data_IF_405050371110
#
_entry.id   IF_405050371110
#
_cell.length_a   1.000
_cell.length_b   1.000
_cell.length_c   1.000
_cell.angle_alpha   90.00
_cell.angle_beta   90.00
_cell.angle_gamma   90.00
#
_symmetry.space_group_name_H-M   'P 1'
#
loop_
_entity.id
_entity.type
_entity.pdbx_description
1 polymer ?
#
# COMPACT_ATOMS: atom_id res chain seq x y z
N UNK A 1 -45.67 43.40 9.03
CA UNK A 1 -45.04 42.17 7.64
C UNK A 1 -44.08 42.14 7.05
N UNK A 2 -42.64 42.76 7.41
CA UNK A 2 -41.43 43.35 6.97
C UNK A 2 -40.48 42.56 7.38
N UNK A 3 -40.94 41.58 8.35
CA UNK A 3 -39.43 40.65 8.69
C UNK A 3 -39.47 39.41 7.92
N UNK A 4 -40.27 38.72 7.40
CA UNK A 4 -40.23 37.19 6.68
C UNK A 4 -39.56 37.33 5.36
N UNK A 5 -39.09 38.44 4.98
CA UNK A 5 -38.58 38.41 3.50
C UNK A 5 -37.23 38.60 3.42
N UNK A 6 -36.59 39.35 4.58
CA UNK A 6 -35.20 39.29 4.59
C UNK A 6 -34.36 38.07 5.18
N UNK A 7 -35.00 37.29 6.30
CA UNK A 7 -34.52 36.15 6.49
C UNK A 7 -34.51 35.48 5.74
N UNK A 8 -35.42 34.79 4.87
CA UNK A 8 -35.66 34.18 4.07
C UNK A 8 -34.45 34.65 3.02
N UNK A 9 -34.57 35.54 2.00
CA UNK A 9 -32.71 36.11 1.68
C UNK A 9 -31.78 36.04 2.08
N UNK A 10 -31.69 36.04 3.44
CA UNK A 10 -30.19 35.85 3.86
C UNK A 10 -30.15 34.36 4.08
N UNK A 11 -31.32 33.39 4.73
CA UNK A 11 -30.94 32.08 4.53
C UNK A 11 -30.49 31.35 2.92
N UNK A 12 -31.08 32.20 2.29
CA UNK A 12 -30.73 31.45 0.98
C UNK A 12 -29.22 32.31 0.03
N UNK A 13 -28.92 33.04 0.73
CA UNK A 13 -27.89 33.55 0.34
C UNK A 13 -26.43 33.00 1.41
N UNK A 14 -27.06 32.57 2.37
CA UNK A 14 -25.93 31.67 3.09
C UNK A 14 -25.66 29.93 2.41
N UNK A 15 -27.30 29.69 2.06
CA UNK A 15 -27.23 28.88 1.50
C UNK A 15 -26.63 28.30 -0.13
N UNK A 16 -26.87 29.91 -0.70
CA UNK A 16 -25.64 30.03 -2.05
C UNK A 16 -24.30 30.44 -1.84
N UNK A 17 -23.64 30.86 -0.75
CA UNK A 17 -22.68 30.08 -0.52
C UNK A 17 -21.93 29.15 -0.06
N UNK A 18 -22.44 28.55 0.53
CA UNK A 18 -22.61 27.01 1.15
C UNK A 18 -22.28 26.11 0.44
N UNK A 19 -23.36 26.24 -0.83
CA UNK A 19 -23.42 24.97 -2.07
C UNK A 19 -22.14 25.84 -3.07
N UNK A 20 -21.91 26.95 -3.26
CA UNK A 20 -20.67 27.23 -4.32
C UNK A 20 -19.19 26.79 -3.53
N UNK A 21 -19.18 26.95 -1.96
CA UNK A 21 -18.36 26.42 -1.56
C UNK A 21 -17.77 25.02 -1.62
N UNK A 22 -18.99 24.31 -1.29
CA UNK A 22 -19.10 22.85 -1.37
C UNK A 22 -18.66 22.19 -2.86
N UNK A 23 -19.15 22.88 -4.08
CA UNK A 23 -18.61 22.44 -5.15
C UNK A 23 -17.11 22.68 -5.27
N UNK A 24 -17.02 24.11 -5.11
CA UNK A 24 -15.43 24.55 -5.31
C UNK A 24 -14.64 23.27 -3.80
N UNK A 25 -14.90 23.31 -3.38
CA UNK A 25 -14.16 21.95 -2.45
C UNK A 25 -13.99 20.95 -2.89
N UNK A 26 -15.73 20.08 -3.75
CA UNK A 26 -15.28 19.21 -4.44
C UNK A 26 -14.58 19.14 -5.69
N UNK A 27 -14.85 20.14 -6.39
CA UNK A 27 -14.00 20.78 -7.50
C UNK A 27 -12.71 20.58 -7.40
N UNK A 28 -11.76 21.09 -6.04
CA UNK A 28 -10.35 21.58 -6.22
C UNK A 28 -10.05 19.80 -5.76
N UNK A 29 -10.92 19.19 -4.82
CA UNK A 29 -10.32 17.73 -4.65
C UNK A 29 -10.51 16.83 -5.78
N UNK A 30 -10.40 16.96 -6.77
CA UNK A 30 -10.19 16.41 -7.43
C UNK A 30 -7.92 16.40 -7.84
N UNK A 31 -7.75 15.94 -6.79
CA UNK A 31 -6.05 15.99 -6.79
C UNK A 31 -5.63 14.77 -7.76
N UNK A 32 -6.20 14.43 -8.59
CA UNK A 32 -5.70 13.66 -10.07
C UNK A 32 -5.10 14.70 -10.80
N UNK A 33 -3.67 15.06 -10.42
CA UNK A 33 -3.29 15.82 -11.07
C UNK A 33 -3.14 14.89 -12.40
N UNK A 34 -4.03 15.67 -13.23
CA UNK A 34 -4.16 15.44 -14.69
C UNK A 34 -2.92 15.61 -16.08
N UNK A 35 -1.62 15.76 -15.18
CA UNK A 35 -0.65 15.51 -15.79
C UNK A 35 -0.68 13.94 -16.43
N UNK A 36 -0.94 14.32 -17.97
CA UNK A 36 -0.91 13.31 -18.93
C UNK A 36 0.35 12.75 -18.67
N UNK A 37 0.08 11.75 -17.51
CA UNK A 37 1.13 10.66 -16.81
C UNK A 37 0.89 9.23 -17.76
N UNK A 38 1.85 8.32 -17.57
CA UNK A 38 1.54 6.34 -18.04
C UNK A 38 1.06 5.65 -16.62
N UNK A 39 0.13 5.04 -16.71
CA UNK A 39 0.05 4.19 -15.79
C UNK A 39 1.13 2.67 -15.92
N UNK A 40 1.77 2.08 -15.01
CA UNK A 40 2.98 1.70 -14.92
C UNK A 40 1.97 0.66 -13.68
N UNK A 41 2.25 -1.04 -13.68
CA UNK A 41 2.02 -1.89 -13.01
C UNK A 41 2.81 -2.62 -12.00
N UNK A 42 2.74 -2.58 -10.79
CA UNK A 42 3.75 -3.09 -9.78
C UNK A 42 3.16 -4.47 -9.08
N UNK A 43 3.57 -5.57 -9.18
CA UNK A 43 3.15 -6.77 -7.82
C UNK A 43 4.08 -6.87 -6.86
N UNK A 44 3.06 -6.77 -6.12
CA UNK A 44 4.17 -7.24 -4.56
C UNK A 44 3.02 -8.46 -3.46
N UNK A 45 3.98 -9.26 -3.03
CA UNK A 45 3.60 -10.24 -2.34
C UNK A 45 3.36 -9.66 -0.82
N UNK A 46 3.54 -8.08 -0.40
CA UNK A 46 2.81 -7.83 0.89
C UNK A 46 3.01 -6.31 0.55
N UNK A 47 1.95 -5.52 0.71
CA UNK A 47 1.79 -4.31 0.75
C UNK A 47 1.52 -3.25 1.94
N UNK A 48 1.52 -3.95 2.95
CA UNK A 48 1.45 -3.13 4.39
C UNK A 48 0.41 -2.15 4.23
N UNK A 49 0.91 -1.35 4.67
CA UNK A 49 -0.04 0.42 4.82
C UNK A 49 0.00 0.89 3.54
N UNK A 50 0.40 0.48 2.28
CA UNK A 50 -0.10 1.14 0.70
C UNK A 50 -1.53 1.65 0.85
N UNK A 51 -2.26 2.16 0.75
CA UNK A 51 -3.21 2.74 0.28
C UNK A 51 -3.50 3.99 -1.08
N UNK A 52 -4.68 3.21 -2.00
CA UNK A 52 -4.25 4.36 -2.86
C UNK A 52 -4.48 5.99 -2.45
N UNK A 53 -3.76 6.44 -3.30
CA UNK A 53 -3.21 7.95 -2.94
C UNK A 53 -2.22 7.88 -2.11
N UNK A 54 -1.29 6.94 -2.16
CA UNK A 54 -0.11 6.87 -1.41
C UNK A 54 1.37 7.80 -2.93
N UNK A 55 2.06 8.32 -2.11
CA UNK A 55 3.12 9.14 -3.38
C UNK A 55 4.05 7.81 -3.63
N UNK A 56 4.25 8.01 -5.30
CA UNK A 56 5.49 6.99 -5.92
C UNK A 56 6.37 8.15 -5.80
N UNK A 57 7.37 7.42 -5.20
CA UNK A 57 8.80 8.16 -5.37
C UNK A 57 10.05 7.80 -6.06
N UNK A 58 10.82 8.41 -7.11
CA UNK A 58 12.18 8.49 -7.35
C UNK A 58 13.36 9.00 -6.80
N UNK A 59 14.00 8.60 -5.81
CA UNK A 59 15.01 9.20 -5.38
C UNK A 59 14.78 9.97 -4.04
N UNK A 60 13.66 10.09 -3.57
CA UNK A 60 12.65 10.87 -2.43
C UNK A 60 12.09 11.99 -2.92
N UNK A 61 11.93 12.34 -4.39
CA UNK A 61 11.00 13.14 -5.38
C UNK A 61 10.26 12.67 -5.49
N UNK A 62 8.61 13.36 -5.05
CA UNK A 62 7.16 12.64 -5.67
C UNK A 62 6.73 12.76 -7.50
N UNK A 63 7.07 11.75 -8.00
CA UNK A 63 7.06 11.71 -9.30
C UNK A 63 5.69 11.14 -9.84
N UNK A 64 4.35 10.82 -8.63
CA UNK A 64 3.42 10.08 -9.41
C UNK A 64 2.37 9.77 -7.83
N UNK A 65 1.20 8.96 -8.26
CA UNK A 65 0.39 8.16 -7.30
C UNK A 65 -0.33 6.88 -7.34
N UNK A 66 -0.77 6.12 -6.59
CA UNK A 66 -1.02 4.85 -6.50
C UNK A 66 -2.42 4.96 -6.84
N UNK A 67 -2.73 4.61 -7.80
CA UNK A 67 -4.26 5.15 -8.39
C UNK A 67 -5.00 3.73 -7.66
N UNK A 68 -4.85 2.37 -7.80
CA UNK A 68 -5.30 1.39 -7.36
C UNK A 68 -4.71 0.69 -6.76
N UNK A 69 -4.99 -0.43 -5.69
CA UNK A 69 -4.44 -1.43 -5.07
C UNK A 69 -5.36 -2.70 -5.19
N UNK A 70 -5.34 -3.24 -5.78
CA UNK A 70 -6.14 -4.69 -6.14
C UNK A 70 -5.39 -6.15 -5.69
N UNK A 71 -6.07 -7.36 -5.00
CA UNK A 71 -5.61 -8.79 -4.98
C UNK A 71 -5.67 -9.44 -6.57
N UNK A 72 -5.17 -10.10 -6.90
CA UNK A 72 -5.30 -11.03 -7.88
C UNK A 72 -5.43 -12.24 -7.20
N UNK A 73 -6.66 -12.93 -7.31
CA UNK A 73 -7.51 -13.99 -6.91
C UNK A 73 -6.31 -15.18 -7.10
N UNK A 74 -5.71 -15.07 -8.14
CA UNK A 74 -4.98 -16.56 -8.58
C UNK A 74 -3.60 -16.61 -8.14
N UNK A 75 -3.30 -15.59 -7.97
CA UNK A 75 -1.44 -15.33 -7.77
C UNK A 75 -1.18 -14.87 -5.84
N UNK A 76 -2.61 -14.81 -5.40
CA UNK A 76 -2.68 -13.54 -3.95
C UNK A 76 -1.37 -12.71 -3.92
N UNK A 77 -0.90 -12.19 -5.51
CA UNK A 77 -0.24 -10.76 -5.01
C UNK A 77 -0.90 -9.72 -5.39
N UNK A 78 -0.91 -8.73 -4.45
CA UNK A 78 -1.06 -7.59 -4.50
C UNK A 78 -0.93 -6.85 -5.90
N UNK A 79 -1.46 -6.64 -6.64
CA UNK A 79 -1.20 -5.64 -8.22
C UNK A 79 -1.65 -3.82 -7.70
N UNK A 80 -0.73 -3.11 -8.06
CA UNK A 80 -0.60 -1.79 -7.79
C UNK A 80 -0.61 -1.32 -9.43
N UNK A 81 -1.63 -0.16 -9.52
CA UNK A 81 -1.26 0.62 -10.06
C UNK A 81 -0.75 1.97 -9.99
N UNK A 82 0.23 2.26 -10.19
CA UNK A 82 0.75 3.60 -10.18
C UNK A 82 0.67 4.20 -11.42
N UNK A 83 0.40 5.80 -11.63
CA UNK A 83 0.44 6.87 -12.34
C UNK A 83 1.18 7.78 -12.40
N UNK A 84 2.26 7.51 -12.84
CA UNK A 84 3.44 8.67 -13.22
C UNK A 84 3.24 9.97 -13.86
N UNK A 85 4.28 10.89 -14.01
CA UNK A 85 4.37 11.66 -14.96
C UNK A 85 5.07 11.40 -16.07
N UNK A 86 4.57 11.89 -17.11
CA UNK A 86 4.84 11.65 -18.42
C UNK A 86 6.18 12.16 -18.54
N UNK A 87 6.78 12.94 -17.81
CA UNK A 87 8.20 13.61 -18.13
C UNK A 87 9.09 12.94 -17.56
N UNK A 88 9.07 11.71 -16.77
CA UNK A 88 9.61 10.71 -16.09
C UNK A 88 9.47 9.21 -17.33
N UNK A 89 11.12 8.86 -17.65
CA UNK A 89 10.96 7.90 -18.47
C UNK A 89 12.02 7.11 -17.34
N UNK A 90 11.14 5.57 -17.43
CA UNK A 90 12.19 4.98 -15.87
C UNK A 90 12.66 3.30 -17.20
N UNK A 91 13.63 3.18 -16.50
CA UNK A 91 14.05 2.27 -17.65
C UNK A 91 13.71 0.56 -17.19
N UNK A 92 13.36 -0.51 -17.89
CA UNK A 92 12.82 -1.40 -18.33
C UNK A 92 13.00 -2.33 -16.75
N UNK A 93 14.36 -2.28 -16.15
CA UNK A 93 14.78 -2.56 -15.17
C UNK A 93 14.78 -2.35 -13.65
N UNK A 94 13.36 -0.54 -14.03
CA UNK A 94 13.75 -0.42 -12.56
C UNK A 94 13.16 -1.21 -11.54
N UNK A 95 13.47 -1.11 -10.34
CA UNK A 95 12.63 -1.65 -8.84
C UNK A 95 11.79 -0.85 -8.35
N UNK A 96 10.77 -1.49 -7.70
CA UNK A 96 10.11 -0.74 -6.89
C UNK A 96 10.20 -1.39 -5.76
N UNK A 97 9.87 -0.75 -4.71
CA UNK A 97 9.84 -0.91 -3.25
C UNK A 97 9.10 -0.54 -2.20
N UNK A 98 7.77 -1.07 -2.02
CA UNK A 98 7.13 -0.07 -0.28
C UNK A 98 8.17 0.23 0.60
N UNK A 99 8.29 1.64 0.78
CA UNK A 99 8.67 1.87 2.27
C UNK A 99 7.87 2.75 3.06
N UNK A 100 8.02 2.77 4.33
CA UNK A 100 6.30 3.33 5.45
C UNK A 100 7.97 4.93 5.54
N UNK A 101 6.80 6.11 5.74
CA UNK A 101 7.00 7.31 6.06
C UNK A 101 7.44 7.36 7.46
N UNK A 102 8.01 6.67 8.23
CA UNK A 102 8.55 6.64 9.71
C UNK A 102 7.87 5.70 10.13
N UNK A 103 7.38 5.54 11.51
CA UNK A 103 7.01 4.79 12.22
C UNK A 103 5.57 4.70 12.58
N UNK A 104 5.07 6.06 12.22
CA UNK A 104 3.77 6.95 12.30
C UNK A 104 3.13 7.00 11.28
N UNK A 105 4.16 7.04 10.27
CA UNK A 105 3.69 7.41 8.78
C UNK A 105 2.72 6.63 7.87
N UNK A 106 2.32 6.52 6.68
CA UNK A 106 1.89 5.52 5.84
C UNK A 106 2.98 5.03 4.92
N UNK A 107 2.66 4.55 3.85
CA UNK A 107 3.59 4.00 2.96
C UNK A 107 3.64 4.23 2.02
N UNK A 108 4.82 4.54 0.99
CA UNK A 108 5.39 5.15 -0.52
C UNK A 108 5.46 3.79 -0.90
N UNK A 109 5.41 3.77 -2.47
CA UNK A 109 6.02 3.40 -3.57
C UNK A 109 7.53 4.05 -3.61
N UNK A 110 9.03 3.71 -3.26
CA UNK A 110 9.92 3.77 -3.76
C UNK A 110 10.14 3.22 -5.49
N UNK A 111 10.61 4.30 -6.11
CA UNK A 111 11.38 3.18 -7.51
C UNK A 111 12.55 3.99 -7.33
N UNK A 112 13.71 2.88 -7.42
CA UNK A 112 14.98 3.24 -7.80
C UNK A 112 15.17 2.85 -9.51
N UNK A 113 15.76 3.78 -10.18
CA UNK A 113 15.60 3.03 -11.41
C UNK A 113 16.88 2.50 -12.21
N UNK A 114 16.85 1.43 -13.09
CA UNK A 114 18.01 0.97 -13.21
C UNK A 114 18.94 1.42 -14.02
N UNK A 115 19.61 0.25 -15.24
CA UNK A 115 20.11 0.84 -15.86
C UNK A 115 19.86 0.65 -17.76
N UNK A 116 18.48 -0.36 -17.87
CA UNK A 116 18.56 -0.52 -18.75
C UNK A 116 18.49 0.72 -20.00
N UNK A 117 18.71 0.05 -21.54
CA UNK A 117 18.47 1.13 -22.74
C UNK A 117 17.07 1.41 -22.93
N UNK A 118 16.19 0.44 -22.71
CA UNK A 118 14.80 0.22 -23.11
C UNK A 118 14.39 0.83 -21.67
N UNK A 119 13.00 1.74 -21.84
CA UNK A 119 12.22 2.34 -20.92
C UNK A 119 10.75 1.51 -21.19
N UNK A 120 10.17 1.85 -19.86
CA UNK A 120 8.74 1.38 -19.51
C UNK A 120 8.11 1.50 -20.16
N UNK A 121 7.58 1.48 -20.88
CA UNK A 121 6.01 1.42 -21.55
C UNK A 121 4.69 1.69 -20.98
N UNK A 122 4.25 3.00 -21.17
CA UNK A 122 2.54 3.08 -21.00
C UNK A 122 1.96 1.71 -20.19
N UNK A 123 1.48 1.11 -19.82
CA UNK A 123 0.73 -0.16 -19.10
C UNK A 123 2.16 -1.16 -18.97
N UNK A 124 3.18 -1.32 -18.89
CA UNK A 124 4.06 -1.91 -18.78
C UNK A 124 4.07 -2.04 -17.37
N UNK A 125 4.82 -3.16 -16.69
CA UNK A 125 5.01 -3.88 -15.71
C UNK A 125 6.27 -3.97 -14.78
N UNK A 126 6.48 -3.39 -13.46
CA UNK A 126 8.09 -3.28 -12.52
C UNK A 126 7.74 -4.92 -12.44
N UNK A 127 8.90 -5.48 -12.91
CA UNK A 127 8.89 -6.96 -12.76
C UNK A 127 9.89 -7.45 -11.14
N UNK A 128 10.62 -6.34 -11.08
CA UNK A 128 11.81 -6.13 -9.84
C UNK A 128 10.82 -5.56 -8.57
N UNK A 129 10.23 -6.31 -7.84
CA UNK A 129 9.78 -5.55 -6.86
C UNK A 129 9.76 -6.19 -5.02
N UNK A 130 9.72 -5.73 -3.97
CA UNK A 130 10.07 -5.56 -2.73
C UNK A 130 8.73 -5.06 -1.96
N UNK A 131 8.16 -5.75 -1.37
CA UNK A 131 6.96 -5.79 -0.69
C UNK A 131 7.53 -5.10 0.83
N UNK A 132 6.32 -4.56 1.27
CA UNK A 132 6.72 -3.96 2.85
C UNK A 132 7.23 -4.90 4.01
N UNK A 133 8.10 -3.99 4.47
CA UNK A 133 8.98 -5.01 5.64
C UNK A 133 8.27 -4.43 6.89
N UNK A 134 8.01 -5.63 7.74
CA UNK A 134 7.07 -5.27 9.19
C UNK A 134 8.00 -5.12 9.95
N UNK A 135 8.52 -4.08 10.44
CA UNK A 135 9.62 -3.51 11.86
C UNK A 135 9.46 -3.82 12.51
N UNK A 136 7.89 -4.29 13.15
CA UNK A 136 7.57 -4.74 14.56
C UNK A 136 7.64 -6.31 14.50
N UNK A 137 6.81 -6.52 13.85
CA UNK A 137 7.54 -8.34 13.51
C UNK A 137 9.25 -8.59 14.10
N UNK A 138 9.96 -7.81 12.98
CA UNK A 138 11.26 -8.23 13.18
C UNK A 138 11.94 -7.43 15.16
N UNK A 139 11.21 -6.88 15.31
CA UNK A 139 11.88 -6.23 16.55
C UNK A 139 11.05 -7.40 17.64
N UNK A 140 10.11 -7.89 17.66
CA UNK A 140 8.98 -9.20 18.33
C UNK A 140 10.48 -10.28 17.98
N UNK A 141 10.34 -11.06 17.02
CA UNK A 141 11.54 -12.12 16.42
C UNK A 141 12.97 -12.35 17.88
N UNK A 142 13.88 -10.70 17.95
CA UNK A 142 14.66 -10.38 18.22
C UNK A 142 14.52 -10.55 20.20
N UNK A 143 13.19 -10.18 20.62
CA UNK A 143 13.19 -10.21 21.73
C UNK A 143 12.32 -11.34 22.25
N UNK A 144 11.84 -12.32 21.28
CA UNK A 144 11.86 -13.63 21.58
C UNK A 144 13.08 -13.97 22.27
N UNK A 145 13.34 -14.70 23.76
CA UNK A 145 14.41 -15.75 23.89
C UNK A 145 14.43 -16.83 22.86
N UNK A 146 15.66 -17.30 22.23
CA UNK A 146 15.81 -18.50 21.79
C UNK A 146 15.29 -19.41 22.96
N UNK A 147 14.13 -20.46 22.34
CA UNK A 147 14.54 -21.96 23.05
C UNK A 147 15.83 -22.21 23.16
N UNK A 148 16.40 -22.36 24.66
CA UNK A 148 17.57 -22.94 25.07
C UNK A 148 17.48 -24.57 24.17
N UNK A 149 18.78 -24.77 23.80
CA UNK A 149 19.03 -26.35 22.98
C UNK A 149 18.70 -27.53 23.22
N UNK A 150 17.75 -27.44 24.39
CA UNK A 150 17.19 -28.41 25.09
C UNK A 150 15.82 -28.49 25.41
N UNK A 151 14.62 -27.65 24.55
CA UNK A 151 13.57 -27.46 24.57
C UNK A 151 12.76 -28.92 24.15
N UNK A 152 13.56 -29.77 22.92
CA UNK A 152 13.17 -30.85 21.96
C UNK A 152 13.94 -32.58 22.64
N UNK A 153 14.18 -32.33 24.02
CA UNK A 153 14.84 -33.54 24.73
C UNK A 153 13.93 -33.94 25.89
N UNK A 154 12.52 -33.88 25.76
CA UNK A 154 11.84 -35.15 26.12
C UNK A 154 11.54 -36.40 25.36
N UNK A 155 12.29 -37.04 26.76
CA UNK A 155 12.47 -38.50 26.17
C UNK A 155 11.02 -39.00 26.16
N UNK A 156 10.95 -39.74 24.89
CA UNK A 156 9.46 -40.85 24.86
C UNK A 156 9.55 -41.26 26.40
N UNK A 157 7.94 -40.88 26.41
CA UNK A 157 7.53 -41.44 27.88
C UNK A 157 7.03 -43.14 27.04
N UNK A 158 7.52 -43.61 27.88
CA UNK A 158 7.49 -45.44 27.90
C UNK A 158 6.33 -45.40 28.13
N UNK A 159 4.90 -45.91 27.03
CA UNK A 159 4.22 -46.38 27.17
C UNK A 159 4.42 -47.54 27.79
N UNK A 160 2.60 -47.68 28.67
CA UNK A 160 2.37 -49.16 29.46
C UNK A 160 2.18 -50.21 28.80
N UNK A 161 3.03 -51.20 28.71
CA UNK A 161 2.49 -52.31 27.87
C UNK A 161 1.05 -52.87 28.12
N UNK A 162 0.71 -53.10 27.46
CA UNK A 162 -1.26 -54.11 27.85
C UNK A 162 -0.32 -55.34 27.68
N UNK A 163 -1.21 -55.73 28.92
CA UNK A 163 -1.37 -57.11 29.03
C UNK A 163 -2.09 -57.91 28.46
N UNK A 164 -1.14 -59.29 28.11
CA UNK A 164 -1.06 -59.65 26.65
C UNK A 164 -2.95 -60.78 27.48
N UNK A 165 -3.70 -60.45 26.75
CA UNK A 165 -4.75 -61.65 27.22
C UNK A 165 -4.62 -62.77 26.06
N UNK A 166 -4.83 -63.72 27.78
CA UNK A 166 -4.55 -64.96 27.03
C UNK A 166 -6.09 -65.31 27.01
N UNK A 167 -5.85 -66.62 25.42
CA UNK A 167 -6.85 -67.05 24.76
C UNK A 167 -7.22 -68.35 25.59
N UNK A 168 -8.46 -68.93 25.88
CA UNK A 168 -8.90 -69.69 26.22
C UNK A 168 -10.03 -70.16 25.65
#
# INVERSE_FOLDING_TARGET
MRGLGAETGLGLLVLAVAGAFLFYVLGVGDFSTGARGYVVMARFGQVGALAPGAAVRVAGVKVGTVAKVTLDPKTYMAITRLDLDSTLSLPSDSTARISSDGLLGGAHVAITPGGAPDSLKAGGEIENTQGAVDLFGLIGQVMRPSPGPNADAEPPEARPALPARAVR
#
